data_IF_460258590535
#
_entry.id   IF_460258590535
#
_cell.length_a   1.000
_cell.length_b   1.000
_cell.length_c   1.000
_cell.angle_alpha   90.00
_cell.angle_beta   90.00
_cell.angle_gamma   90.00
#
_symmetry.space_group_name_H-M   'P 1'
#
loop_
_entity.id
_entity.type
_entity.pdbx_description
1 polymer ?
#
# COMPACT_ATOMS: atom_id res chain seq x y z
N UNK A 1 -12.55 41.12 0.44
CA UNK A 1 -11.96 40.34 -0.82
C UNK A 1 -10.42 39.94 -0.30
N UNK A 2 -10.05 38.80 0.44
CA UNK A 2 -8.56 38.50 0.99
C UNK A 2 -8.41 37.62 -0.20
N UNK A 3 -7.21 37.63 -1.22
CA UNK A 3 -6.95 36.94 -2.29
C UNK A 3 -6.31 35.83 -1.52
N UNK A 4 -6.71 34.73 -1.04
CA UNK A 4 -5.90 33.41 -0.70
C UNK A 4 -4.88 33.03 -1.50
N UNK A 5 -3.78 33.56 -2.09
CA UNK A 5 -2.69 33.03 -2.51
C UNK A 5 -2.39 31.05 -2.99
N UNK A 6 -3.01 31.08 -3.93
CA UNK A 6 -3.19 29.40 -3.99
C UNK A 6 -2.12 29.07 -3.40
N UNK A 7 -1.24 28.88 -2.81
CA UNK A 7 0.09 27.96 -1.84
C UNK A 7 0.11 27.81 -0.75
N UNK A 8 -0.90 28.09 0.03
CA UNK A 8 -1.04 27.03 0.99
C UNK A 8 -1.09 25.86 1.26
N UNK A 9 -0.82 24.85 1.71
CA UNK A 9 -0.87 23.72 2.04
C UNK A 9 -1.89 23.45 2.41
N UNK A 10 -2.76 22.49 1.49
CA UNK A 10 -4.76 22.86 1.53
C UNK A 10 -4.77 21.82 3.22
N UNK A 11 -5.97 22.43 3.72
CA UNK A 11 -6.16 21.92 4.84
C UNK A 11 -6.37 20.24 5.41
N UNK A 12 -5.64 19.69 6.57
CA UNK A 12 -5.31 18.32 6.47
C UNK A 12 -7.15 18.10 6.82
N UNK A 13 -7.12 16.95 6.00
CA UNK A 13 -9.00 16.06 5.49
C UNK A 13 -8.98 14.89 6.89
N UNK A 14 -9.07 15.48 8.11
CA UNK A 14 -9.44 14.72 9.19
C UNK A 14 -10.02 13.88 9.05
N UNK A 15 -11.23 14.25 8.07
CA UNK A 15 -12.26 13.41 7.33
C UNK A 15 -12.17 12.31 7.08
N UNK A 16 -10.41 12.11 6.21
CA UNK A 16 -9.87 10.79 5.96
C UNK A 16 -9.04 10.06 6.94
N UNK A 17 -8.76 10.51 7.96
CA UNK A 17 -8.30 9.68 9.18
C UNK A 17 -9.60 8.83 9.71
N UNK A 18 -11.05 9.54 9.31
CA UNK A 18 -12.27 8.86 9.68
C UNK A 18 -13.25 7.65 8.84
N UNK A 19 -12.28 7.63 7.65
CA UNK A 19 -12.73 7.33 5.97
C UNK A 19 -11.93 5.74 6.64
N UNK A 20 -12.69 4.74 6.28
CA UNK A 20 -12.21 3.27 6.12
C UNK A 20 -11.32 2.93 5.32
N UNK A 21 -10.59 3.89 4.23
CA UNK A 21 -9.25 3.68 3.73
C UNK A 21 -8.14 3.95 4.14
N UNK A 22 -8.65 5.32 5.24
CA UNK A 22 -7.55 6.51 5.68
C UNK A 22 -7.34 5.47 7.26
N UNK A 23 -8.22 4.96 7.47
CA UNK A 23 -7.98 3.74 8.70
C UNK A 23 -7.00 2.14 8.24
N UNK A 24 -7.47 1.72 7.19
CA UNK A 24 -6.77 0.99 6.52
C UNK A 24 -4.84 1.07 6.35
N UNK A 25 -4.98 2.11 5.88
CA UNK A 25 -3.56 2.50 5.50
C UNK A 25 -2.65 3.08 6.83
N UNK A 26 -3.50 3.76 7.38
CA UNK A 26 -2.49 4.21 8.90
C UNK A 26 -2.69 2.43 9.51
N UNK A 27 -3.38 1.04 9.72
CA UNK A 27 -2.89 -0.01 9.97
C UNK A 27 -1.81 -0.33 9.47
N UNK A 28 -1.89 -0.22 8.17
CA UNK A 28 -1.24 -0.88 7.41
C UNK A 28 0.24 -0.34 7.93
N UNK A 29 0.43 1.16 7.64
CA UNK A 29 1.93 1.79 8.30
C UNK A 29 2.14 1.27 9.62
N UNK A 30 1.50 1.29 10.72
CA UNK A 30 1.78 0.72 11.83
C UNK A 30 2.02 -0.79 12.03
N UNK A 31 1.72 -1.97 10.95
CA UNK A 31 2.11 -2.80 10.31
C UNK A 31 3.56 -2.57 10.50
N UNK A 32 3.65 -2.29 9.30
CA UNK A 32 5.49 -1.92 8.65
C UNK A 32 6.38 -1.65 9.75
N UNK A 33 5.66 -0.44 10.11
CA UNK A 33 6.75 -0.05 11.76
C UNK A 33 6.73 -0.95 12.55
N UNK A 34 5.96 -1.98 13.04
CA UNK A 34 6.26 -3.04 14.11
C UNK A 34 7.16 -3.97 13.27
N UNK A 35 7.09 -4.75 12.37
CA UNK A 35 8.13 -5.13 11.44
C UNK A 35 9.08 -4.84 11.32
N UNK A 36 9.31 -3.66 10.94
CA UNK A 36 10.54 -2.62 11.10
C UNK A 36 11.42 -2.71 12.27
N UNK A 37 10.61 -2.43 13.43
CA UNK A 37 11.16 -2.14 14.93
C UNK A 37 11.60 -4.21 14.96
N UNK A 38 10.87 -5.05 15.42
CA UNK A 38 10.81 -6.19 15.06
C UNK A 38 12.52 -6.56 14.67
N UNK A 39 12.54 -6.93 13.29
CA UNK A 39 13.68 -7.02 12.34
C UNK A 39 14.96 -6.19 12.80
N UNK A 40 14.65 -4.71 13.25
CA UNK A 40 16.21 -4.30 13.52
C UNK A 40 16.61 -4.45 15.08
N UNK A 41 15.38 -4.93 15.98
CA UNK A 41 15.80 -5.69 17.54
C UNK A 41 16.21 -7.04 17.33
N UNK A 42 16.19 -7.76 16.13
CA UNK A 42 16.47 -8.84 16.17
C UNK A 42 17.57 -9.58 15.40
N UNK A 43 17.63 -8.15 14.14
CA UNK A 43 19.23 -8.32 13.70
C UNK A 43 20.24 -8.10 14.25
N UNK A 44 20.23 -6.78 15.17
CA UNK A 44 21.02 -6.69 15.65
C UNK A 44 22.30 -7.47 16.50
N UNK A 45 21.64 -8.13 17.49
CA UNK A 45 22.66 -9.46 18.39
C UNK A 45 23.27 -10.51 17.15
N UNK A 46 23.33 -10.85 15.90
CA UNK A 46 22.93 -11.92 15.40
C UNK A 46 23.64 -11.43 13.76
N UNK A 47 23.74 -10.82 13.47
CA UNK A 47 24.16 -10.24 12.08
C UNK A 47 23.38 -10.82 10.53
N UNK A 48 22.18 -11.38 11.17
CA UNK A 48 21.17 -12.41 10.17
C UNK A 48 20.99 -11.27 8.90
N UNK A 49 21.36 -12.03 7.74
CA UNK A 49 21.00 -11.10 6.15
C UNK A 49 19.96 -11.00 5.81
N UNK A 50 18.94 -12.49 6.34
CA UNK A 50 17.80 -11.77 6.46
C UNK A 50 16.45 -11.15 6.96
N UNK A 51 16.98 -11.17 8.43
CA UNK A 51 16.42 -10.20 9.21
C UNK A 51 16.91 -8.45 8.48
N UNK A 52 17.71 -8.21 7.53
CA UNK A 52 18.62 -6.94 7.69
C UNK A 52 17.45 -6.57 6.07
N UNK A 53 17.42 -7.61 5.12
CA UNK A 53 16.77 -7.54 4.10
C UNK A 53 15.04 -7.52 4.63
N UNK A 54 15.04 -7.77 5.63
CA UNK A 54 13.43 -8.20 6.10
C UNK A 54 12.88 -6.51 6.77
N UNK A 55 14.30 -5.80 7.36
CA UNK A 55 14.41 -4.72 8.02
C UNK A 55 14.16 -3.56 7.21
N UNK A 56 14.82 -3.33 5.79
CA UNK A 56 15.06 -2.50 4.60
C UNK A 56 14.04 -2.89 3.95
N UNK A 57 13.41 -3.73 3.84
CA UNK A 57 12.05 -3.99 3.21
C UNK A 57 10.44 -3.22 3.89
N UNK A 58 10.62 -3.41 5.18
CA UNK A 58 10.00 -3.00 5.97
C UNK A 58 10.05 -1.70 6.56
N UNK A 59 11.04 -1.17 6.11
CA UNK A 59 11.38 0.50 6.30
C UNK A 59 10.56 1.17 4.57
N UNK A 60 11.04 0.31 3.69
CA UNK A 60 10.55 0.85 2.54
C UNK A 60 9.02 0.97 2.51
N UNK A 61 8.02 -0.17 2.52
CA UNK A 61 6.93 -0.10 2.44
C UNK A 61 6.12 0.89 3.46
N UNK A 62 7.18 1.05 4.96
CA UNK A 62 6.52 1.93 5.97
C UNK A 62 7.09 3.41 5.19
N UNK A 63 7.53 3.88 4.37
CA UNK A 63 7.73 5.18 3.89
C UNK A 63 7.16 5.30 2.80
N UNK A 64 6.58 4.47 1.56
CA UNK A 64 5.59 4.29 0.72
C UNK A 64 4.71 5.11 0.97
N UNK A 65 4.03 3.90 2.25
CA UNK A 65 3.09 3.82 2.85
C UNK A 65 2.54 5.69 3.15
N UNK A 66 3.25 5.55 4.21
CA UNK A 66 3.36 7.05 4.82
C UNK A 66 3.38 8.53 3.75
N UNK A 67 4.21 8.32 2.62
CA UNK A 67 4.23 9.03 1.35
C UNK A 67 2.41 9.37 0.79
N UNK A 68 2.23 7.95 0.49
CA UNK A 68 1.03 7.88 0.25
C UNK A 68 -0.12 8.63 1.02
N UNK A 69 -0.54 8.20 2.20
CA UNK A 69 -0.52 8.65 3.34
C UNK A 69 -1.11 9.78 3.25
N UNK A 70 0.51 10.79 3.57
CA UNK A 70 0.79 12.18 3.47
C UNK A 70 -0.03 12.89 2.62
N UNK A 71 -0.10 12.14 1.22
CA UNK A 71 -0.57 12.97 0.07
C UNK A 71 -2.02 12.91 0.21
N UNK A 72 -2.47 12.14 0.72
CA UNK A 72 -4.11 12.02 1.08
C UNK A 72 -4.55 12.69 2.05
N UNK A 73 -3.91 13.06 2.94
CA UNK A 73 -4.27 13.39 4.34
C UNK A 73 -4.46 14.94 3.79
N UNK A 74 -3.48 15.35 3.56
CA UNK A 74 -2.45 16.45 3.00
C UNK A 74 -4.02 17.51 1.51
N UNK A 75 -4.54 16.82 1.55
CA UNK A 75 -5.85 16.50 0.06
C UNK A 75 -4.99 17.24 -0.64
N UNK A 76 -3.33 16.94 -1.17
CA UNK A 76 -2.88 16.72 -2.35
C UNK A 76 -3.59 16.63 -3.73
N UNK A 77 -4.33 15.38 -3.58
CA UNK A 77 -5.12 14.63 -4.34
C UNK A 77 -5.90 16.03 -5.03
N UNK A 78 -6.53 16.14 -4.19
CA UNK A 78 -7.22 17.54 -4.94
C UNK A 78 -6.96 19.08 -5.42
N UNK A 79 -5.66 18.98 -6.15
CA UNK A 79 -5.25 20.28 -5.91
C UNK A 79 -5.03 20.28 -7.43
N UNK A 80 -5.09 21.40 -8.69
CA UNK A 80 -5.46 21.69 -9.96
C UNK A 80 -3.80 21.30 -10.31
N UNK A 81 -2.91 21.12 -9.81
CA UNK A 81 -1.92 20.27 -10.23
C UNK A 81 -1.69 18.80 -10.57
N UNK A 82 -2.41 18.67 -9.53
CA UNK A 82 -2.64 16.64 -9.32
C UNK A 82 -4.15 16.14 -10.21
N UNK A 83 -4.21 17.01 -11.13
CA UNK A 83 -5.68 16.75 -10.99
C UNK A 83 -5.66 15.80 -12.50
N UNK A 84 -4.45 15.78 -13.21
CA UNK A 84 -3.95 15.10 -14.39
C UNK A 84 -3.37 13.66 -13.78
N UNK A 85 -3.40 13.30 -12.71
CA UNK A 85 -2.96 11.67 -12.20
C UNK A 85 -4.21 11.12 -12.20
N UNK A 86 -4.62 9.78 -12.27
CA UNK A 86 -5.10 9.04 -12.07
C UNK A 86 -4.63 8.17 -10.79
N UNK A 87 -5.49 9.01 -9.49
CA UNK A 87 -5.12 8.53 -8.46
C UNK A 87 -5.64 6.96 -7.85
N UNK A 88 -7.08 6.68 -7.96
CA UNK A 88 -7.20 5.24 -8.17
C UNK A 88 -5.99 4.37 -9.02
N UNK A 89 -5.73 4.81 -9.84
CA UNK A 89 -4.27 3.90 -9.98
C UNK A 89 -3.24 3.71 -9.29
N UNK A 90 -2.68 5.13 -8.88
CA UNK A 90 -1.37 5.19 -8.10
C UNK A 90 -1.56 4.20 -6.95
N UNK A 91 -2.76 4.45 -6.52
CA UNK A 91 -2.84 3.40 -4.82
C UNK A 91 -3.56 2.15 -5.27
N UNK A 92 -3.71 1.78 -6.32
CA UNK A 92 -3.37 0.30 -6.97
C UNK A 92 -2.15 -0.40 -7.50
N UNK A 93 -1.54 0.77 -7.72
CA UNK A 93 0.14 0.44 -8.13
C UNK A 93 0.92 0.31 -6.60
N UNK A 94 0.54 0.88 -5.85
CA UNK A 94 0.87 1.57 -4.48
C UNK A 94 0.60 0.03 -3.88
N UNK A 95 -0.11 -0.54 -3.34
CA UNK A 95 -1.13 -1.26 -3.06
C UNK A 95 -0.42 -2.94 -3.42
N UNK A 96 -0.65 -2.64 -4.60
CA UNK A 96 0.28 -4.10 -5.25
C UNK A 96 1.53 -4.12 -5.13
N UNK A 97 2.44 -3.30 -5.18
CA UNK A 97 4.01 -3.05 -5.07
C UNK A 97 4.15 -3.43 -3.58
N UNK A 98 3.23 -3.12 -2.16
CA UNK A 98 3.72 -3.12 -1.15
C UNK A 98 3.45 -4.95 -0.93
N UNK A 99 1.89 -5.49 -1.70
CA UNK A 99 1.66 -6.44 -1.57
C UNK A 99 2.70 -7.91 -1.83
N UNK A 100 3.44 -7.33 -3.31
CA UNK A 100 5.28 -8.05 -3.58
C UNK A 100 5.63 -7.77 -2.33
N UNK A 101 6.20 -6.65 -1.74
CA UNK A 101 7.23 -6.22 -0.77
C UNK A 101 7.21 -7.28 0.55
N UNK A 102 5.45 -7.74 0.89
CA UNK A 102 4.70 -8.22 1.60
C UNK A 102 5.40 -9.65 1.33
N UNK A 103 5.22 -10.14 0.41
CA UNK A 103 5.34 -11.87 0.04
C UNK A 103 6.64 -11.92 0.06
N UNK A 104 7.37 -10.77 -0.29
CA UNK A 104 9.28 -11.00 -0.33
C UNK A 104 9.37 -11.54 0.84
N UNK A 105 8.93 -10.29 2.41
CA UNK A 105 9.38 -10.85 3.74
C UNK A 105 8.50 -12.17 4.21
N UNK A 106 7.39 -12.53 3.71
CA UNK A 106 7.12 -13.42 4.20
C UNK A 106 7.84 -15.05 3.83
N UNK A 107 8.39 -14.71 2.62
CA UNK A 107 9.35 -15.69 2.05
C UNK A 107 10.88 -15.88 3.21
N UNK A 108 11.14 -14.50 3.54
CA UNK A 108 12.20 -14.49 4.24
C UNK A 108 12.02 -14.95 5.86
N UNK A 109 10.68 -14.89 6.23
CA UNK A 109 10.37 -15.17 7.90
C UNK A 109 9.76 -16.75 7.30
N UNK A 110 9.83 -17.52 6.87
CA UNK A 110 9.01 -18.47 6.57
C UNK A 110 10.81 -19.32 6.59
N UNK A 111 11.89 -18.90 5.61
CA UNK A 111 13.21 -19.80 5.61
C UNK A 111 13.82 -19.49 7.23
N UNK A 112 13.74 -18.70 7.90
CA UNK A 112 13.94 -18.60 9.34
C UNK A 112 13.60 -19.16 10.74
N UNK A 113 12.12 -19.47 9.97
CA UNK A 113 11.22 -20.63 10.35
C UNK A 113 11.45 -21.93 10.19
N UNK A 114 11.82 -22.19 8.75
CA UNK A 114 12.31 -23.92 8.58
C UNK A 114 13.44 -24.20 9.39
N UNK A 115 14.55 -23.12 9.79
CA UNK A 115 15.82 -22.72 10.36
C UNK A 115 15.71 -22.91 11.47
N UNK A 116 14.44 -22.88 12.42
CA UNK A 116 14.56 -23.27 13.73
C UNK A 116 15.06 -23.91 14.14
N UNK A 117 15.24 -25.04 13.92
CA UNK A 117 15.91 -26.40 14.80
C UNK A 117 18.05 -26.11 15.04
N UNK A 118 18.07 -24.84 14.09
CA UNK A 118 19.46 -24.63 14.46
C UNK A 118 19.68 -22.82 15.53
N UNK A 119 18.27 -22.68 16.17
CA UNK A 119 18.26 -21.81 16.54
C UNK A 119 18.17 -21.92 18.45
N UNK A 120 18.57 -21.30 19.20
CA UNK A 120 18.55 -21.13 20.71
C UNK A 120 16.87 -20.98 20.73
N UNK A 121 16.51 -21.42 21.85
CA UNK A 121 15.12 -21.40 22.57
C UNK A 121 14.22 -19.61 22.63
N UNK A 122 15.33 -18.91 23.12
CA UNK A 122 15.29 -17.76 23.40
C UNK A 122 14.41 -17.12 21.87
N UNK A 123 14.99 -17.41 21.02
CA UNK A 123 15.04 -16.34 19.17
C UNK A 123 13.75 -16.97 18.39
N UNK A 124 12.92 -18.35 18.73
CA UNK A 124 11.83 -18.43 18.26
C UNK A 124 10.42 -17.64 18.05
N UNK A 125 10.50 -16.94 19.45
CA UNK A 125 9.67 -15.71 19.43
C UNK A 125 9.59 -14.96 18.62
N UNK A 126 10.72 -14.30 18.40
CA UNK A 126 11.04 -13.27 17.50
C UNK A 126 10.50 -13.75 15.75
N UNK A 127 10.86 -15.03 15.46
CA UNK A 127 10.84 -15.29 13.98
C UNK A 127 9.50 -15.85 13.96
N UNK A 128 8.92 -16.21 14.64
CA UNK A 128 7.18 -16.70 14.70
C UNK A 128 6.39 -15.32 14.74
N UNK A 129 7.39 -14.00 15.40
CA UNK A 129 6.81 -12.98 15.41
C UNK A 129 6.54 -11.90 13.71
N UNK A 130 7.89 -12.34 13.10
CA UNK A 130 7.67 -11.76 11.90
C UNK A 130 7.35 -12.44 11.13
N UNK A 131 7.36 -13.40 11.32
CA UNK A 131 6.56 -14.31 9.86
C UNK A 131 4.80 -14.24 10.19
N UNK A 132 4.25 -14.28 10.83
CA UNK A 132 2.70 -14.30 11.39
C UNK A 132 2.67 -12.66 11.07
N UNK A 133 3.68 -11.73 11.23
CA UNK A 133 2.88 -10.16 10.88
C UNK A 133 3.23 -10.74 9.34
N UNK A 134 3.92 -10.87 8.92
CA UNK A 134 3.95 -10.69 7.34
C UNK A 134 3.17 -11.47 6.82
N UNK A 135 2.15 -12.62 7.32
CA UNK A 135 1.25 -13.08 6.85
C UNK A 135 -0.20 -11.94 7.09
N UNK A 136 -0.35 -11.70 8.34
CA UNK A 136 -1.15 -10.09 8.70
C UNK A 136 -1.42 -8.99 7.60
N UNK A 137 0.34 -8.52 7.55
CA UNK A 137 0.12 -7.56 6.18
C UNK A 137 0.05 -7.81 5.39
N UNK A 138 0.22 -8.98 4.72
CA UNK A 138 -0.12 -9.42 3.26
C UNK A 138 -1.30 -9.54 3.09
N UNK A 139 -1.99 -10.02 3.90
CA UNK A 139 -3.52 -10.49 3.63
C UNK A 139 -4.81 -8.95 4.09
N UNK A 140 -3.58 -8.01 4.72
CA UNK A 140 -4.22 -6.32 4.71
C UNK A 140 -4.21 -5.93 3.50
N UNK A 141 -2.72 -5.77 2.85
CA UNK A 141 -2.42 -5.25 1.25
C UNK A 141 -2.87 -6.01 0.29
N UNK A 142 -3.07 -6.98 0.45
CA UNK A 142 -3.92 -7.76 -0.83
C UNK A 142 -5.67 -7.23 -0.37
N UNK A 143 -6.23 -7.19 0.50
CA UNK A 143 -7.67 -6.62 0.71
C UNK A 143 -7.12 -4.86 0.37
N UNK A 144 -6.91 -4.72 0.12
CA UNK A 144 -6.50 -3.06 -0.11
C UNK A 144 -6.56 -3.34 -1.62
N UNK A 145 -5.47 -3.92 -2.41
CA UNK A 145 -5.69 -3.99 -3.41
C UNK A 145 -6.85 -4.64 -4.28
N UNK A 146 -7.27 -5.42 -3.90
CA UNK A 146 -8.90 -5.92 -4.08
C UNK A 146 -10.00 -4.64 -4.16
N UNK A 147 -9.73 -3.85 -3.22
CA UNK A 147 -10.59 -2.57 -2.96
C UNK A 147 -10.37 -1.51 -4.16
N UNK A 148 -8.74 -1.61 -4.08
CA UNK A 148 -8.13 -0.20 -5.15
C UNK A 148 -8.36 -0.84 -6.25
N UNK A 149 -8.68 -2.28 -6.61
CA UNK A 149 -8.76 -2.89 -8.18
C UNK A 149 -10.10 -2.69 -8.24
N UNK A 150 -11.12 -2.36 -7.73
CA UNK A 150 -12.92 -2.75 -7.87
C UNK A 150 -12.66 -0.73 -8.21
N UNK A 151 -12.26 0.12 -7.27
CA UNK A 151 -12.71 1.30 -7.51
C UNK A 151 -12.04 1.88 -8.51
N UNK A 152 -10.71 1.20 -8.75
CA UNK A 152 -10.24 1.75 -10.67
C UNK A 152 -10.94 1.14 -11.41
N UNK A 153 -11.73 -0.02 -11.68
CA UNK A 153 -12.81 -0.40 -12.89
C UNK A 153 -13.94 -0.21 -13.03
N UNK A 154 -14.70 0.38 -11.57
CA UNK A 154 -15.54 1.18 -11.42
C UNK A 154 -15.56 3.18 -11.99
N UNK A 155 -14.33 3.38 -12.18
CA UNK A 155 -14.10 4.81 -12.60
C UNK A 155 -13.00 4.70 -13.43
N UNK A 156 -13.02 3.92 -14.36
CA UNK A 156 -12.37 3.60 -15.66
C UNK A 156 -13.37 3.98 -16.35
N UNK A 157 -13.09 4.95 -17.32
CA UNK A 157 -14.38 4.99 -18.18
C UNK A 157 -14.28 3.08 -19.35
N UNK A 158 -15.72 3.07 -18.88
CA UNK A 158 -15.62 2.16 -20.27
C UNK A 158 -15.41 2.72 -21.37
N UNK A 159 -14.25 2.06 -22.35
CA UNK A 159 -14.29 2.55 -23.85
C UNK A 159 -15.55 2.99 -24.46
N UNK A 160 -16.10 4.00 -24.27
CA UNK A 160 -17.59 4.29 -24.63
C UNK A 160 -17.02 4.35 -26.59
N UNK A 161 -17.53 3.13 -27.12
CA UNK A 161 -17.02 2.98 -28.48
C UNK A 161 -17.81 4.22 -28.80
N UNK A 162 -17.18 5.25 -29.98
CA UNK A 162 -17.46 6.23 -30.13
C UNK A 162 -18.97 6.44 -30.70
N UNK A 163 -19.90 7.12 -30.48
CA UNK A 163 -21.01 7.12 -30.63
C UNK A 163 -21.35 7.12 -32.22
N UNK A 164 -20.17 7.58 -33.10
CA UNK A 164 -20.12 7.59 -34.49
C UNK A 164 -20.18 5.99 -35.22
N UNK A 165 -19.82 5.18 -34.50
CA UNK A 165 -20.37 3.77 -34.96
C UNK A 165 -21.50 3.46 -34.99
N UNK A 166 -22.12 3.63 -33.83
CA UNK A 166 -23.86 3.38 -33.29
C UNK A 166 -24.70 3.54 -34.36
N UNK A 167 -24.71 4.23 -35.38
CA UNK A 167 -25.41 4.34 -36.90
C UNK A 167 -25.28 3.33 -38.13
N UNK A 168 -23.96 2.78 -37.95
CA UNK A 168 -23.69 1.60 -39.17
C UNK A 168 -24.72 0.57 -39.40
N UNK A 169 -25.67 0.13 -38.56
CA UNK A 169 -25.89 -0.71 -38.60
C UNK A 169 -27.43 -0.64 -38.95
N UNK A 170 -27.84 0.43 -39.38
CA UNK A 170 -29.42 0.49 -39.82
C UNK A 170 -29.82 1.09 -40.84
N UNK A 171 -29.28 0.41 -42.06
CA UNK A 171 -29.02 0.71 -43.71
C UNK A 171 -30.67 -0.19 -43.46
N UNK A 172 -31.23 0.33 -44.00
CA UNK A 172 -32.65 -0.63 -44.71
C UNK A 172 -32.60 -0.74 -46.09
N UNK A 173 -31.58 -1.65 -46.49
CA UNK A 173 -31.75 -2.63 -48.01
C UNK A 173 -33.73 -2.31 -48.29
N UNK A 174 -33.76 -1.20 -49.45
CA UNK A 174 -34.69 -0.74 -50.41
C UNK A 174 -35.52 -2.14 -50.61
#
# INVERSE_FOLDING_TARGET
MMEQNGWGPPAVDLNFLKSGLGVLKLVQMLLSLVGFIIAEVTASPYNWEQMKAYEWISLTIFILTLAVFTIFLASWHKSEAAARVNWPLVDFCHSALCTVMWAINLILGLQLGFSWRYFPPREGGPIAGVTILAIVSLLTFWATVRMSYRRWHLFSPTPTIPYHYQHLGTEPYS
#
